data_IF_365759500886
#
_entry.id   IF_365759500886
#
_cell.length_a   1.000
_cell.length_b   1.000
_cell.length_c   1.000
_cell.angle_alpha   90.00
_cell.angle_beta   90.00
_cell.angle_gamma   90.00
#
_symmetry.space_group_name_H-M   'P 1'
#
loop_
_entity.id
_entity.type
_entity.pdbx_description
1 polymer ?
#
# COMPACT_ATOMS: atom_id res chain seq x y z
N UNK A 1 -8.61 -10.37 -7.65
CA UNK A 1 -7.73 -9.65 -6.99
C UNK A 1 -7.00 -10.04 -5.55
N UNK A 2 -8.14 -10.05 -4.66
CA UNK A 2 -7.21 -11.11 -3.18
C UNK A 2 -6.05 -12.31 -3.70
N UNK A 3 -6.24 -12.89 -4.62
CA UNK A 3 -5.75 -13.95 -5.21
C UNK A 3 -4.49 -13.73 -5.80
N UNK A 4 -4.51 -12.59 -6.48
CA UNK A 4 -3.29 -11.93 -7.67
C UNK A 4 -2.23 -11.63 -6.44
N UNK A 5 -2.71 -10.84 -5.25
CA UNK A 5 -1.14 -10.49 -4.66
C UNK A 5 -0.97 -11.66 -3.88
N UNK A 6 -1.39 -12.74 -3.54
CA UNK A 6 -1.02 -14.09 -3.12
C UNK A 6 -0.49 -14.49 -3.68
N UNK A 7 -0.78 -14.68 -4.94
CA UNK A 7 0.23 -15.57 -6.10
C UNK A 7 1.29 -14.68 -6.40
N UNK A 8 1.21 -13.08 -6.89
CA UNK A 8 2.73 -12.55 -6.65
C UNK A 8 3.28 -11.88 -5.95
N UNK A 9 3.04 -12.36 -4.34
CA UNK A 9 3.71 -12.04 -3.37
C UNK A 9 3.86 -10.69 -3.20
N UNK A 10 2.81 -9.88 -3.99
CA UNK A 10 2.90 -8.14 -3.51
C UNK A 10 2.19 -7.96 -2.40
N UNK A 11 2.87 -8.50 -0.95
CA UNK A 11 1.89 -7.81 0.47
C UNK A 11 3.47 -8.06 1.21
N UNK A 12 3.60 -7.49 2.05
CA UNK A 12 4.15 -6.67 3.37
C UNK A 12 3.02 -6.92 4.53
N UNK A 13 3.73 -7.10 5.87
CA UNK A 13 3.23 -7.04 6.61
C UNK A 13 4.75 -6.38 7.67
N UNK A 14 4.17 -5.28 8.64
CA UNK A 14 5.50 -4.31 9.67
C UNK A 14 4.27 -4.26 10.60
N UNK A 15 5.04 -3.87 12.36
CA UNK A 15 4.64 -3.16 13.04
C UNK A 15 4.66 -2.08 13.35
N UNK A 16 5.10 -1.35 12.34
CA UNK A 16 5.20 0.31 12.68
C UNK A 16 6.39 0.88 11.63
N UNK A 17 6.42 2.09 11.13
CA UNK A 17 7.15 2.89 10.99
C UNK A 17 7.08 4.65 11.73
N UNK A 18 8.19 4.79 12.33
CA UNK A 18 8.37 6.17 12.60
C UNK A 18 8.16 7.32 11.67
N UNK A 19 8.64 6.90 10.40
CA UNK A 19 8.89 7.79 9.51
C UNK A 19 8.23 7.17 8.08
N UNK A 20 6.80 8.12 7.81
CA UNK A 20 5.86 7.60 6.83
C UNK A 20 6.95 7.38 5.37
N UNK A 21 7.75 8.03 5.51
CA UNK A 21 8.80 7.68 3.75
C UNK A 21 9.10 6.51 3.97
N UNK A 22 10.03 5.67 5.36
CA UNK A 22 10.13 3.95 5.20
C UNK A 22 8.82 3.44 4.93
N UNK A 23 8.05 3.73 5.49
CA UNK A 23 6.51 3.51 5.06
C UNK A 23 6.19 2.90 3.65
N UNK A 24 6.48 4.14 3.04
CA UNK A 24 6.27 4.03 1.36
C UNK A 24 7.34 3.39 0.99
N UNK A 25 8.58 3.48 1.44
CA UNK A 25 10.15 2.49 0.33
C UNK A 25 9.25 1.21 0.89
N UNK A 26 9.07 0.76 2.50
CA UNK A 26 8.49 -0.77 2.45
C UNK A 26 7.41 -1.30 1.69
N UNK A 27 6.25 -0.19 1.49
CA UNK A 27 5.24 -0.67 0.84
C UNK A 27 5.48 -1.02 -0.56
N UNK A 28 6.81 -0.64 -0.95
CA UNK A 28 7.05 -0.23 -2.42
C UNK A 28 7.72 -1.78 -2.92
N UNK A 29 8.54 -2.54 -1.29
CA UNK A 29 9.55 -3.35 -1.29
C UNK A 29 9.32 -4.89 -2.16
N UNK A 30 7.99 -5.14 -2.20
CA UNK A 30 7.57 -6.35 -3.26
C UNK A 30 7.62 -6.03 -4.46
N UNK A 31 7.69 -5.15 -4.73
CA UNK A 31 7.63 -4.32 -6.67
C UNK A 31 8.71 -4.54 -7.19
N UNK A 32 9.55 -3.55 -6.23
CA UNK A 32 11.21 -3.35 -6.41
C UNK A 32 11.69 -4.74 -6.36
N UNK A 33 11.73 -5.71 -5.76
CA UNK A 33 12.03 -7.78 -5.83
C UNK A 33 11.71 -7.97 -6.93
N UNK A 34 11.15 -8.18 -7.31
CA UNK A 34 10.33 -8.44 -9.28
C UNK A 34 10.73 -7.31 -10.53
N UNK A 35 11.33 -6.22 -10.09
CA UNK A 35 11.75 -5.41 -10.90
C UNK A 35 10.50 -4.91 -11.66
N UNK A 36 8.96 -4.72 -11.09
CA UNK A 36 8.13 -3.74 -11.63
C UNK A 36 7.92 -2.63 -11.74
N UNK A 37 8.72 -1.81 -10.49
CA UNK A 37 9.15 -0.77 -10.19
C UNK A 37 10.38 -0.61 -10.30
N UNK A 38 10.75 0.15 -10.80
CA UNK A 38 12.58 1.57 -10.82
C UNK A 38 12.71 1.76 -9.13
N UNK A 39 13.80 1.97 -9.06
CA UNK A 39 14.64 2.51 -7.29
C UNK A 39 14.04 3.70 -6.80
N UNK A 40 13.40 4.50 -8.24
CA UNK A 40 13.66 6.21 -7.87
C UNK A 40 11.79 6.08 -7.70
N UNK A 41 10.73 5.27 -8.10
CA UNK A 41 9.89 5.37 -7.97
C UNK A 41 9.02 5.56 -6.43
N UNK A 42 9.75 4.91 -5.10
CA UNK A 42 8.88 5.45 -3.82
C UNK A 42 9.61 6.58 -3.59
N UNK A 43 10.68 7.28 -4.16
CA UNK A 43 11.19 8.52 -4.03
C UNK A 43 10.40 9.52 -4.58
N UNK A 44 10.25 9.45 -5.81
CA UNK A 44 9.12 10.31 -6.51
C UNK A 44 7.85 10.38 -5.67
N UNK A 45 6.86 9.13 -5.07
CA UNK A 45 5.79 9.35 -3.93
C UNK A 45 6.32 10.21 -3.29
N UNK A 46 7.51 9.98 -2.60
CA UNK A 46 7.97 10.65 -1.14
C UNK A 46 8.08 12.05 -1.37
N UNK A 47 8.59 12.81 -2.54
CA UNK A 47 8.50 13.83 -3.08
C UNK A 47 7.41 14.49 -2.99
N UNK A 48 6.89 13.94 -3.93
CA UNK A 48 5.10 14.77 -4.20
C UNK A 48 4.40 14.94 -2.81
N UNK A 49 4.24 14.00 -1.75
CA UNK A 49 3.84 14.08 -0.58
C UNK A 49 4.57 15.16 0.38
N UNK A 50 5.88 15.36 -0.23
CA UNK A 50 6.43 16.04 0.79
C UNK A 50 5.99 17.81 -0.39
N UNK A 51 5.92 18.06 -1.64
CA UNK A 51 5.79 18.58 -2.17
C UNK A 51 3.75 19.03 -1.49
N UNK A 52 3.14 18.02 -2.11
CA UNK A 52 1.81 18.71 -1.96
C UNK A 52 0.93 18.26 -0.64
N UNK A 53 1.59 17.70 0.26
CA UNK A 53 1.07 17.00 1.90
C UNK A 53 0.37 15.64 1.49
N UNK A 54 -0.10 15.47 2.31
CA UNK A 54 -0.48 13.60 2.18
C UNK A 54 -1.52 13.27 1.33
N UNK A 55 -2.10 13.78 -0.01
CA UNK A 55 -3.31 13.97 -1.04
C UNK A 55 -3.11 12.23 -0.89
N UNK A 56 -1.80 11.58 -0.63
CA UNK A 56 -2.39 9.69 -0.76
C UNK A 56 -3.15 8.79 0.10
N UNK A 57 -3.52 9.75 1.34
CA UNK A 57 -4.27 9.81 2.32
C UNK A 57 -5.69 9.91 2.19
N UNK A 58 -6.36 8.58 2.11
CA UNK A 58 -8.45 9.24 0.99
C UNK A 58 -8.93 8.55 2.19
N UNK A 59 -8.66 7.94 3.49
CA UNK A 59 -9.79 7.89 4.05
C UNK A 59 -8.55 7.42 5.53
N UNK A 60 -9.16 7.65 7.07
CA UNK A 60 -8.35 7.62 7.76
C UNK A 60 -7.81 5.73 7.95
N UNK A 61 -7.08 5.40 8.58
CA UNK A 61 -6.27 3.89 8.07
C UNK A 61 -5.38 4.05 6.73
N UNK A 62 -6.26 5.04 5.77
CA UNK A 62 -5.73 3.80 3.93
C UNK A 62 -5.33 4.89 3.37
N UNK A 63 -4.11 4.72 3.08
CA UNK A 63 -3.39 5.47 1.90
C UNK A 63 -2.96 4.64 0.23
N UNK A 64 -3.05 5.17 -0.47
CA UNK A 64 -2.57 4.39 -1.85
C UNK A 64 -1.38 5.36 -2.45
N UNK A 65 -0.50 5.07 -2.03
CA UNK A 65 0.61 5.21 -2.39
C UNK A 65 1.26 5.29 -4.06
N UNK A 66 0.91 5.96 -5.11
CA UNK A 66 1.11 6.13 -6.37
C UNK A 66 1.83 7.99 -6.78
N UNK A 67 2.99 7.19 -8.30
CA UNK A 67 3.46 7.90 -8.57
C UNK A 67 2.54 8.77 -9.94
N UNK A 68 2.89 9.87 -10.91
CA UNK A 68 2.64 10.06 -11.92
C UNK A 68 3.10 9.27 -12.91
N UNK A 69 2.43 9.18 -14.19
CA UNK A 69 2.41 7.97 -15.14
C UNK A 69 3.61 7.36 -15.32
N UNK A 70 4.35 6.47 -15.39
CA UNK A 70 5.23 5.93 -16.69
C UNK A 70 6.69 5.95 -16.06
N UNK A 71 6.42 7.06 -14.98
CA UNK A 71 8.20 7.53 -14.43
C UNK A 71 8.29 5.95 -13.52
N UNK A 72 9.21 5.45 -13.71
CA UNK A 72 9.95 4.70 -12.65
C UNK A 72 9.33 3.39 -12.84
N UNK A 73 8.31 2.98 -13.60
CA UNK A 73 7.59 1.71 -13.73
C UNK A 73 7.58 0.97 -15.26
N UNK A 74 7.64 -0.63 -15.17
CA UNK A 74 8.09 -1.55 -16.07
C UNK A 74 6.90 -2.39 -16.31
N UNK A 75 5.80 -2.61 -15.18
CA UNK A 75 4.83 -2.96 -15.74
C UNK A 75 3.55 -2.83 -14.35
N UNK A 76 2.68 -3.06 -14.95
CA UNK A 76 1.47 -2.58 -14.25
C UNK A 76 1.28 -3.56 -13.22
N UNK A 77 0.90 -3.26 -11.90
CA UNK A 77 1.00 -4.19 -10.66
C UNK A 77 0.25 -3.49 -9.29
N UNK A 78 0.11 -4.10 -8.65
CA UNK A 78 -0.37 -3.47 -7.19
C UNK A 78 0.36 -4.19 -6.12
N UNK A 79 0.56 -3.02 -4.97
CA UNK A 79 1.09 -4.33 -3.75
C UNK A 79 -0.01 -3.74 -2.37
N UNK A 80 0.26 -4.68 -1.40
CA UNK A 80 -0.63 -4.55 -0.51
C UNK A 80 0.33 -4.50 0.86
N UNK A 81 0.28 -3.66 1.68
CA UNK A 81 1.29 -3.63 2.87
C UNK A 81 -0.05 -3.45 3.67
N UNK A 82 0.48 -3.86 5.21
CA UNK A 82 -0.43 -3.33 6.52
C UNK A 82 0.38 -3.07 8.21
N UNK A 83 0.37 -2.41 8.38
CA UNK A 83 1.10 -2.07 9.67
C UNK A 83 0.24 -2.22 10.57
N UNK A 84 0.98 -3.09 12.16
CA UNK A 84 -0.68 -3.17 13.20
C UNK A 84 -0.64 -1.74 13.54
N UNK A 85 0.72 -0.87 13.72
CA UNK A 85 0.73 0.03 14.17
C UNK A 85 0.34 1.79 13.48
N UNK A 86 -0.20 2.33 13.78
CA UNK A 86 -0.32 3.28 12.42
C UNK A 86 0.82 4.31 12.03
N UNK A 87 1.04 4.67 10.94
CA UNK A 87 1.68 5.99 10.50
C UNK A 87 1.51 7.06 10.16
N UNK A 88 2.45 7.87 11.23
CA UNK A 88 1.70 8.64 10.77
C UNK A 88 2.33 10.10 9.54
N UNK A 89 1.27 10.15 8.88
CA UNK A 89 1.96 11.61 7.77
C UNK A 89 2.02 12.97 8.13
N UNK A 90 1.08 13.33 8.99
CA UNK A 90 1.02 14.60 9.39
C UNK A 90 1.15 15.07 11.18
N UNK A 91 1.63 14.93 11.88
CA UNK A 91 1.44 14.85 13.37
C UNK A 91 0.42 16.02 13.74
N UNK A 92 0.21 16.97 13.28
CA UNK A 92 -1.32 17.89 13.42
C UNK A 92 -2.54 17.51 13.19
N UNK A 93 -2.87 16.13 12.58
CA UNK A 93 -3.94 15.47 11.94
C UNK A 93 -3.98 13.99 12.01
N UNK A 94 -4.63 13.21 12.93
CA UNK A 94 -4.35 12.12 13.27
C UNK A 94 -5.47 11.36 11.97
N UNK A 95 -6.44 12.44 11.01
CA UNK A 95 -6.70 11.88 10.30
C UNK A 95 -6.03 11.24 9.05
N UNK A 96 -4.47 11.68 9.10
CA UNK A 96 -3.76 11.42 8.11
C UNK A 96 -2.72 10.28 8.34
N UNK A 97 -3.35 9.57 9.28
CA UNK A 97 -2.40 8.30 9.95
C UNK A 97 -2.75 6.83 8.97
N UNK A 98 -2.15 6.25 8.86
CA UNK A 98 -2.37 5.08 7.56
C UNK A 98 -1.75 4.11 8.44
N UNK A 99 -2.77 2.86 8.22
CA UNK A 99 -2.44 1.26 8.72
C UNK A 99 -2.40 0.51 7.71
N UNK A 100 -3.17 0.85 6.09
CA UNK A 100 -3.22 0.13 5.02
C UNK A 100 -2.43 0.53 4.09
N UNK A 101 -1.60 0.43 3.47
CA UNK A 101 -0.93 0.75 2.60
C UNK A 101 -1.03 0.21 0.82
N UNK A 102 -1.65 0.81 -0.41
CA UNK A 102 -2.27 -0.08 -0.92
C UNK A 102 -1.86 0.77 -2.84
N UNK A 103 -0.18 0.20 -2.72
CA UNK A 103 0.25 0.75 -3.90
C UNK A 103 -0.15 0.27 -4.73
N UNK A 104 -0.28 1.61 -5.88
CA UNK A 104 -0.79 1.37 -7.41
C UNK A 104 0.89 1.60 -8.54
N UNK A 105 1.04 0.59 -9.44
CA UNK A 105 1.95 1.34 -10.37
C UNK A 105 1.25 0.70 -11.69
N UNK A 106 1.05 1.73 -12.30
CA UNK A 106 0.52 1.54 -13.71
C UNK A 106 1.21 1.74 -15.02
N UNK A 107 1.17 1.46 -15.90
CA UNK A 107 2.21 1.98 -17.49
C UNK A 107 0.97 2.89 -18.58
N UNK A 108 0.17 2.29 -17.98
CA UNK A 108 -1.01 2.80 -19.06
C UNK A 108 -2.11 3.78 -18.28
N UNK A 109 -3.01 4.90 -19.19
CA UNK A 109 -4.13 5.45 -18.35
C UNK A 109 -6.05 4.80 -18.50
N UNK A 110 -5.33 3.78 -19.36
CA UNK A 110 -6.94 3.01 -18.95
C UNK A 110 -7.09 2.17 -17.50
N UNK A 111 -5.66 1.97 -16.75
CA UNK A 111 -5.71 0.79 -16.03
C UNK A 111 -5.52 1.87 -14.78
N UNK A 112 -5.01 3.16 -14.77
CA UNK A 112 -4.82 4.26 -13.64
C UNK A 112 -6.26 4.40 -12.79
N UNK A 113 -6.66 5.02 -13.81
CA UNK A 113 -8.08 5.83 -13.57
C UNK A 113 -9.24 5.37 -12.72
N UNK A 114 -9.27 3.51 -13.08
CA UNK A 114 -10.38 2.56 -12.63
C UNK A 114 -9.55 2.37 -11.10
N UNK A 115 -8.21 1.96 -11.29
CA UNK A 115 -7.87 1.43 -9.51
C UNK A 115 -8.25 2.74 -8.59
N UNK A 116 -7.69 3.96 -9.38
CA UNK A 116 -7.80 5.16 -7.88
C UNK A 116 -9.64 5.19 -7.70
N UNK A 117 -10.32 5.06 -9.14
CA UNK A 117 -11.77 5.92 -8.74
C UNK A 117 -12.67 4.44 -8.56
N UNK A 118 -12.44 3.70 -8.70
CA UNK A 118 -13.52 2.09 -8.86
C UNK A 118 -13.10 2.10 -7.05
N UNK A 119 -13.84 1.26 -6.33
CA UNK A 119 -14.32 0.78 -5.60
C UNK A 119 -13.53 -0.17 -5.26
N UNK A 120 -12.45 -0.77 -5.89
CA UNK A 120 -11.19 -1.83 -5.99
C UNK A 120 -10.35 -1.42 -4.69
N UNK A 121 -9.67 -0.52 -4.76
CA UNK A 121 -8.62 -0.04 -3.86
C UNK A 121 -9.12 -0.08 -2.34
N UNK A 122 -10.77 0.69 -2.47
CA UNK A 122 -11.56 0.55 -0.95
C UNK A 122 -12.31 -0.49 -0.74
N UNK A 123 -12.28 -2.09 -1.59
CA UNK A 123 -12.36 -3.15 -1.50
C UNK A 123 -11.65 -4.07 -0.72
N UNK A 124 -10.08 -3.84 -1.66
CA UNK A 124 -9.22 -4.26 -0.87
C UNK A 124 -8.81 -4.10 0.74
N UNK A 125 -8.85 -2.01 1.00
CA UNK A 125 -9.31 -2.17 2.34
C UNK A 125 -10.13 -2.33 3.25
N UNK A 126 -11.03 -2.34 2.40
CA UNK A 126 -12.39 -2.96 3.82
C UNK A 126 -12.86 -4.28 3.82
N UNK A 127 -11.68 -5.27 2.96
CA UNK A 127 -11.65 -6.79 3.30
C UNK A 127 -10.51 -6.92 4.44
N UNK A 128 -9.37 -5.95 4.30
CA UNK A 128 -8.05 -6.21 5.11
C UNK A 128 -8.66 -5.42 6.66
N UNK A 129 -9.91 -4.72 6.88
CA UNK A 129 -10.88 -4.13 7.89
C UNK A 129 -11.84 -5.14 8.92
N UNK A 130 -12.46 -5.65 7.81
CA UNK A 130 -13.67 -6.89 8.11
C UNK A 130 -12.91 -8.36 8.43
N UNK A 131 -11.74 -8.70 8.01
CA UNK A 131 -11.53 -10.54 8.39
C UNK A 131 -10.44 -10.07 9.48
N UNK A 132 -11.30 -10.67 10.44
CA UNK A 132 -10.86 -10.60 11.67
C UNK A 132 -8.82 -11.26 11.65
N UNK A 133 -7.75 -10.26 11.30
CA UNK A 133 -6.40 -10.54 11.36
C UNK A 133 -6.12 -10.28 12.88
N UNK A 134 -6.51 -11.49 13.47
CA UNK A 134 -6.09 -10.83 15.15
C UNK A 134 -4.66 -11.39 15.53
N UNK A 135 -3.85 -10.65 16.13
CA UNK A 135 -2.91 -11.26 16.59
C UNK A 135 -2.46 -11.90 17.45
N UNK A 136 -1.99 -13.46 16.58
CA UNK A 136 -1.87 -14.35 17.45
C UNK A 136 -0.78 -14.11 18.41
N UNK A 137 -0.61 -13.83 19.62
CA UNK A 137 0.45 -13.69 20.45
C UNK A 137 1.13 -15.20 20.39
N UNK A 138 2.08 -15.03 19.13
CA UNK A 138 3.87 -16.02 19.51
C UNK A 138 4.59 -15.49 18.32
N UNK A 139 5.95 -15.11 18.51
CA UNK A 139 6.67 -15.50 17.79
C UNK A 139 6.81 -15.07 15.83
N UNK A 140 6.79 -13.62 15.34
CA UNK A 140 7.96 -13.54 14.41
C UNK A 140 7.08 -14.37 12.95
N UNK A 141 5.88 -15.19 13.00
CA UNK A 141 5.98 -15.76 12.04
C UNK A 141 4.02 -16.73 11.68
N UNK A 142 3.12 -15.75 11.54
CA UNK A 142 1.83 -16.71 11.17
C UNK A 142 0.99 -14.87 10.63
N UNK A 143 1.50 -14.17 9.83
CA UNK A 143 0.11 -13.70 9.17
C UNK A 143 -0.46 -15.16 8.01
N UNK A 144 -1.72 -15.33 8.57
CA UNK A 144 -2.41 -15.97 7.50
C UNK A 144 -3.64 -15.06 7.36
N UNK A 145 -3.53 -14.96 5.39
CA UNK A 145 -4.40 -14.18 4.45
C UNK A 145 -5.40 -15.47 4.64
N UNK A 146 -6.65 -15.52 5.28
CA UNK A 146 -7.76 -16.17 5.31
C UNK A 146 -8.36 -15.94 4.02
N UNK A 147 -7.94 -16.75 3.09
CA UNK A 147 -9.16 -17.01 1.52
C UNK A 147 -10.28 -17.41 1.75
N UNK A 148 -11.43 -16.19 1.97
CA UNK A 148 -12.23 -16.45 2.15
C UNK A 148 -13.15 -16.78 1.08
N UNK A 149 -13.39 -18.05 0.57
CA UNK A 149 -14.22 -18.48 -0.90
C UNK A 149 -15.28 -17.53 -0.80
N UNK A 150 -15.73 -16.91 -1.54
CA UNK A 150 -16.88 -16.27 -2.19
C UNK A 150 -17.26 -17.51 -3.24
#
# INVERSE_FOLDING_TARGET
MFKEFVETKHYSFHEGFADWRDAVRAACAPLLADSTIEKEYPEIIIEKVEELGPYIVIAPDICIPHAERGRGVNGTAMCFMKTEKPVSFDPDDPEKDARIFVVLAATDDEVHLPLITSRRATSVAGMATSTGMQSGHSSASSWRICSTSV
#
